data_IF_507671848254
#
_entry.id   IF_507671848254
#
_cell.length_a   1.000
_cell.length_b   1.000
_cell.length_c   1.000
_cell.angle_alpha   90.00
_cell.angle_beta   90.00
_cell.angle_gamma   90.00
#
_symmetry.space_group_name_H-M   'P 1'
#
loop_
_entity.id
_entity.type
_entity.pdbx_description
1 polymer ?
#
# COMPACT_ATOMS: atom_id res chain seq x y z
N UNK A 1 0.51 -25.00 25.75
CA UNK A 1 1.95 -24.68 25.32
C UNK A 1 2.83 -25.71 24.54
N UNK A 2 2.10 -26.46 23.71
CA UNK A 2 2.71 -27.32 23.06
C UNK A 2 2.46 -27.33 21.29
N UNK A 3 2.16 -26.53 20.74
CA UNK A 3 2.36 -25.91 19.14
C UNK A 3 3.49 -25.64 19.25
N UNK A 4 4.18 -26.35 17.78
CA UNK A 4 5.34 -25.72 17.45
C UNK A 4 5.67 -24.20 16.95
N UNK A 5 4.48 -23.73 17.10
CA UNK A 5 4.06 -22.16 16.68
C UNK A 5 3.50 -21.28 17.77
N UNK A 6 4.18 -22.15 19.27
CA UNK A 6 3.70 -21.38 20.28
C UNK A 6 4.03 -19.59 20.11
N UNK A 7 4.98 -19.10 19.40
CA UNK A 7 5.12 -17.71 19.16
C UNK A 7 5.27 -17.90 17.93
N UNK A 8 4.13 -16.74 17.12
CA UNK A 8 4.07 -16.39 15.70
C UNK A 8 5.62 -16.44 15.02
N UNK A 9 5.64 -17.50 13.94
CA UNK A 9 7.03 -17.08 13.05
C UNK A 9 7.61 -15.67 13.34
N UNK A 10 8.42 -15.73 13.45
CA UNK A 10 9.49 -14.44 13.47
C UNK A 10 8.92 -13.07 14.56
N UNK A 11 8.11 -13.70 15.22
CA UNK A 11 7.26 -12.73 16.26
C UNK A 11 6.36 -11.91 16.15
N UNK A 12 6.12 -12.04 14.59
CA UNK A 12 4.89 -11.09 13.57
C UNK A 12 3.76 -11.09 14.40
N UNK A 13 2.49 -10.18 14.79
CA UNK A 13 1.36 -10.23 14.29
C UNK A 13 0.23 -11.55 13.68
N UNK A 14 -0.54 -11.98 13.81
CA UNK A 14 -1.02 -13.43 13.40
C UNK A 14 -2.18 -12.41 12.44
N UNK A 15 -2.51 -11.53 12.41
CA UNK A 15 -3.31 -10.46 11.36
C UNK A 15 -2.21 -10.61 9.87
N UNK A 16 -0.76 -10.19 10.43
CA UNK A 16 0.38 -9.99 9.04
C UNK A 16 0.17 -11.27 8.51
N UNK A 17 0.70 -12.65 8.90
CA UNK A 17 0.28 -14.03 8.73
C UNK A 17 -1.28 -14.10 7.98
N UNK A 18 -2.13 -13.94 8.12
CA UNK A 18 -3.60 -13.61 8.11
C UNK A 18 -3.33 -12.93 6.58
N UNK A 19 -3.40 -11.51 6.61
CA UNK A 19 -3.49 -10.67 4.67
C UNK A 19 -2.60 -11.61 4.30
N UNK A 20 -1.15 -12.49 4.72
CA UNK A 20 -0.48 -12.65 3.62
C UNK A 20 -1.23 -14.13 3.21
N UNK A 21 -1.59 -14.62 3.86
CA UNK A 21 -2.44 -16.05 3.22
C UNK A 21 -3.52 -15.81 2.52
N UNK A 22 -4.37 -14.68 2.74
CA UNK A 22 -5.04 -14.22 1.87
C UNK A 22 -4.60 -14.07 0.78
N UNK A 23 -3.52 -12.98 0.22
CA UNK A 23 -2.72 -12.79 -0.63
C UNK A 23 -2.77 -13.74 -1.83
N UNK A 24 -1.69 -15.19 -0.57
CA UNK A 24 -1.46 -16.33 -1.39
C UNK A 24 -2.44 -17.11 -2.26
N UNK A 25 -3.90 -16.89 -1.38
CA UNK A 25 -4.83 -17.79 -2.14
C UNK A 25 -5.66 -16.76 -2.63
N UNK A 26 -6.04 -15.33 -2.47
CA UNK A 26 -6.46 -14.70 -3.33
C UNK A 26 -6.11 -14.67 -4.70
N UNK A 27 -4.57 -14.43 -5.12
CA UNK A 27 -3.83 -13.91 -6.09
C UNK A 27 -4.32 -15.32 -7.30
N UNK A 28 -3.79 -16.01 -6.75
CA UNK A 28 -3.63 -17.51 -8.19
C UNK A 28 -4.79 -17.74 -8.71
N UNK A 29 -6.57 -17.44 -7.13
CA UNK A 29 -7.55 -17.94 -7.53
C UNK A 29 -7.96 -16.69 -8.49
N UNK A 30 -7.98 -15.84 -8.30
CA UNK A 30 -8.16 -14.85 -9.23
C UNK A 30 -7.80 -15.04 -10.43
N UNK A 31 -6.44 -15.15 -10.60
CA UNK A 31 -5.81 -15.62 -12.07
C UNK A 31 -6.42 -16.46 -13.17
N UNK A 32 -6.79 -17.48 -11.92
CA UNK A 32 -7.03 -18.78 -12.61
C UNK A 32 -8.91 -19.16 -12.93
N UNK A 33 -9.33 -17.98 -12.48
CA UNK A 33 -10.98 -18.15 -12.35
C UNK A 33 -11.29 -16.62 -13.51
N UNK A 34 -10.45 -16.08 -14.13
CA UNK A 34 -10.77 -14.80 -15.07
C UNK A 34 -11.07 -15.38 -16.34
N UNK A 35 -12.87 -14.99 -16.36
CA UNK A 35 -13.20 -15.17 -18.07
C UNK A 35 -12.65 -14.33 -18.69
N UNK A 36 -13.01 -14.85 -20.07
CA UNK A 36 -12.26 -13.82 -21.12
C UNK A 36 -12.81 -12.51 -21.48
N UNK A 37 -14.61 -12.96 -21.70
CA UNK A 37 -15.67 -12.15 -21.40
C UNK A 37 -15.15 -11.37 -20.63
N UNK A 38 -15.14 -11.38 -19.22
CA UNK A 38 -15.67 -10.30 -18.18
C UNK A 38 -13.71 -9.38 -18.61
N UNK A 39 -12.69 -10.46 -18.74
CA UNK A 39 -10.92 -9.90 -18.94
C UNK A 39 -11.63 -8.65 -19.69
N UNK A 40 -12.12 -8.93 -21.13
CA UNK A 40 -12.29 -7.66 -22.06
C UNK A 40 -13.25 -6.28 -21.78
N UNK A 41 -14.52 -6.99 -20.61
CA UNK A 41 -15.06 -6.09 -19.96
C UNK A 41 -14.21 -4.79 -19.20
N UNK A 42 -13.39 -5.89 -18.40
CA UNK A 42 -12.73 -4.73 -17.86
C UNK A 42 -11.20 -4.38 -18.36
N UNK A 43 -11.46 -4.36 -18.72
CA UNK A 43 -10.29 -3.87 -19.85
C UNK A 43 -10.37 -2.54 -20.36
N UNK A 44 -12.15 -2.50 -20.95
CA UNK A 44 -12.41 -1.02 -20.81
C UNK A 44 -12.68 0.14 -19.86
N UNK A 45 -12.32 -0.86 -18.66
CA UNK A 45 -12.52 0.10 -17.77
C UNK A 45 -11.26 1.12 -17.50
N UNK A 46 -10.22 -0.18 -17.56
CA UNK A 46 -8.58 -0.10 -17.32
C UNK A 46 -8.06 0.86 -18.49
N UNK A 47 -8.51 1.16 -19.29
CA UNK A 47 -8.40 1.82 -20.72
C UNK A 47 -8.62 3.42 -20.25
N UNK A 48 -9.93 3.31 -20.16
CA UNK A 48 -10.67 4.99 -19.64
C UNK A 48 -9.91 5.17 -17.93
N UNK A 49 -9.40 4.59 -17.03
CA UNK A 49 -8.96 5.15 -15.96
C UNK A 49 -7.31 5.71 -16.26
N UNK A 50 -6.88 5.10 -17.08
CA UNK A 50 -5.45 4.98 -17.84
C UNK A 50 -5.30 6.35 -18.66
N UNK A 51 -6.24 6.83 -19.46
CA UNK A 51 -6.70 7.46 -20.26
C UNK A 51 -7.21 9.08 -19.32
N UNK A 52 -7.86 9.30 -18.44
CA UNK A 52 -8.20 10.01 -17.91
C UNK A 52 -7.78 10.57 -16.39
N UNK A 53 -7.43 9.29 -15.51
CA UNK A 53 -6.81 8.95 -14.49
C UNK A 53 -5.08 8.70 -14.35
N UNK A 54 -4.93 8.77 -15.87
CA UNK A 54 -3.54 8.06 -15.58
C UNK A 54 -2.47 9.19 -15.15
N UNK A 55 -1.27 8.85 -14.73
CA UNK A 55 0.04 9.96 -14.28
C UNK A 55 0.39 10.64 -15.50
N UNK A 56 0.46 12.11 -15.53
CA UNK A 56 0.98 12.66 -16.81
C UNK A 56 2.51 12.20 -17.24
N UNK A 57 2.28 11.96 -18.63
CA UNK A 57 3.65 11.33 -19.29
C UNK A 57 5.03 11.94 -18.75
N UNK A 58 5.38 12.82 -18.16
CA UNK A 58 5.86 14.18 -17.76
C UNK A 58 6.63 13.32 -16.09
N UNK A 59 5.81 12.75 -15.59
CA UNK A 59 5.74 12.66 -14.51
C UNK A 59 5.82 10.95 -14.17
N UNK A 60 6.37 10.39 -15.16
CA UNK A 60 6.01 9.00 -15.24
C UNK A 60 7.11 8.26 -14.88
N UNK A 61 8.39 9.14 -15.14
CA UNK A 61 9.52 8.63 -14.40
C UNK A 61 9.92 8.64 -12.98
N UNK A 62 8.71 9.33 -12.16
CA UNK A 62 8.80 9.15 -10.95
C UNK A 62 8.48 8.19 -10.21
N UNK A 63 7.49 7.23 -10.98
CA UNK A 63 6.74 6.17 -10.66
C UNK A 63 7.60 5.17 -10.14
N UNK A 64 8.75 4.67 -10.44
CA UNK A 64 9.46 3.99 -9.92
C UNK A 64 10.10 4.61 -7.84
N UNK A 65 9.97 5.51 -8.08
CA UNK A 65 10.58 6.47 -6.51
C UNK A 65 9.35 6.27 -5.99
N UNK A 66 8.35 6.55 -6.72
CA UNK A 66 6.85 6.31 -5.65
C UNK A 66 6.62 4.99 -5.00
N UNK A 67 6.95 4.01 -6.15
CA UNK A 67 6.49 2.42 -5.62
C UNK A 67 7.67 2.17 -4.58
N UNK A 68 9.08 2.38 -4.67
CA UNK A 68 9.97 2.02 -3.61
C UNK A 68 9.85 2.78 -2.61
N UNK A 69 9.26 3.81 -2.39
CA UNK A 69 9.44 5.01 -0.84
C UNK A 69 8.08 4.49 -0.41
N UNK A 70 6.95 3.69 -1.24
CA UNK A 70 5.73 3.34 -0.63
C UNK A 70 5.73 1.73 0.23
N UNK A 71 6.66 1.24 -0.68
CA UNK A 71 6.47 0.00 -0.31
C UNK A 71 7.97 -0.38 1.08
N UNK A 72 8.70 0.50 0.60
CA UNK A 72 9.73 1.21 1.75
C UNK A 72 9.29 1.47 3.37
N UNK A 73 7.92 2.69 3.18
CA UNK A 73 6.97 2.99 4.04
C UNK A 73 6.17 1.79 4.52
N UNK A 74 5.80 0.88 3.87
CA UNK A 74 5.11 0.13 4.45
C UNK A 74 5.83 -1.24 5.01
N UNK A 75 6.94 -1.54 4.41
CA UNK A 75 7.51 -2.39 5.10
C UNK A 75 8.06 -2.05 6.97
N UNK A 76 8.50 -0.83 6.92
CA UNK A 76 9.40 -0.36 7.85
C UNK A 76 8.00 0.39 8.95
N UNK A 77 6.97 1.10 8.35
CA UNK A 77 6.66 1.86 9.19
C UNK A 77 5.52 0.75 9.74
N UNK A 78 4.68 0.03 9.12
CA UNK A 78 3.61 -1.11 9.62
C UNK A 78 4.06 -2.26 9.58
N UNK A 79 4.53 -2.23 8.33
CA UNK A 79 5.31 -4.36 8.12
C UNK A 79 6.35 -4.59 9.08
N UNK A 80 6.89 -6.07 8.59
CA UNK A 80 7.27 -6.30 9.61
C UNK A 80 8.98 -5.66 9.75
N UNK A 81 9.41 -5.01 9.29
CA UNK A 81 10.54 -4.12 9.56
C UNK A 81 10.74 -3.04 9.99
N UNK A 82 9.16 -2.67 11.09
CA UNK A 82 8.82 -1.83 12.09
C UNK A 82 9.97 -2.56 13.28
N UNK A 83 9.98 -4.13 13.66
CA UNK A 83 10.17 -4.26 14.68
C UNK A 83 11.69 -4.25 15.09
N UNK A 84 12.41 -3.72 13.69
CA UNK A 84 13.64 -2.34 14.06
C UNK A 84 13.46 -1.42 15.12
N UNK A 85 12.37 -0.91 15.09
CA UNK A 85 12.34 -0.02 15.75
C UNK A 85 12.00 0.03 17.21
N UNK A 86 11.56 -1.02 17.81
CA UNK A 86 11.76 -1.36 19.37
C UNK A 86 13.43 -1.35 19.82
N UNK A 87 14.49 -1.36 19.03
CA UNK A 87 15.49 -0.99 20.01
C UNK A 87 16.50 0.07 19.94
N UNK A 88 16.17 0.33 17.69
CA UNK A 88 17.08 1.75 17.49
C UNK A 88 17.44 2.60 18.70
N UNK A 89 16.07 3.15 19.25
CA UNK A 89 16.36 4.46 19.98
C UNK A 89 16.23 4.28 21.65
N UNK A 90 16.88 3.11 22.11
CA UNK A 90 17.18 2.29 23.29
C UNK A 90 16.18 1.28 23.21
N UNK A 91 17.09 0.22 24.49
CA UNK A 91 16.16 -0.68 24.85
C UNK A 91 14.97 -0.76 25.50
N UNK A 92 14.35 -1.55 25.27
CA UNK A 92 12.73 -1.66 25.31
C UNK A 92 12.75 -1.90 27.04
N UNK A 93 13.33 -2.65 27.47
CA UNK A 93 13.21 -2.57 29.18
C UNK A 93 14.37 -1.68 29.86
N UNK A 94 15.16 -0.86 29.60
CA UNK A 94 15.88 -0.03 29.59
C UNK A 94 15.80 1.55 29.75
N UNK A 95 14.70 1.84 30.44
CA UNK A 95 14.79 3.45 30.71
C UNK A 95 15.37 4.06 30.78
N UNK A 96 16.23 4.78 31.01
CA UNK A 96 17.52 5.09 30.84
C UNK A 96 18.22 5.71 29.33
N UNK A 97 18.07 4.63 28.42
CA UNK A 97 18.51 4.57 27.28
C UNK A 97 17.86 5.01 26.38
N UNK A 98 16.29 5.35 26.66
CA UNK A 98 15.46 6.02 25.68
C UNK A 98 15.59 7.22 25.76
N UNK A 99 15.34 7.31 23.98
CA UNK A 99 16.06 8.94 23.64
C UNK A 99 14.47 9.65 23.77
N UNK A 100 14.76 11.20 24.34
CA UNK A 100 13.92 11.77 24.62
C UNK A 100 12.82 11.30 25.62
N UNK A 101 13.39 10.08 26.14
CA UNK A 101 12.37 9.41 27.66
C UNK A 101 10.84 9.00 27.18
N UNK A 102 10.98 8.65 25.80
CA UNK A 102 9.88 7.62 25.33
C UNK A 102 10.60 6.17 24.55
N UNK A 103 9.18 5.19 24.58
CA UNK A 103 10.15 3.89 24.51
C UNK A 103 10.10 3.95 22.83
N UNK A 104 11.18 3.24 22.67
CA UNK A 104 11.84 2.72 21.33
C UNK A 104 10.62 2.85 20.21
N UNK A 105 9.98 2.14 20.23
CA UNK A 105 9.17 2.10 19.07
C UNK A 105 7.97 3.06 18.76
N UNK A 106 7.67 3.69 20.07
CA UNK A 106 7.23 5.05 19.61
C UNK A 106 7.99 5.94 18.86
N UNK A 107 9.05 6.13 19.20
CA UNK A 107 10.11 7.17 18.24
C UNK A 107 9.97 7.27 17.07
N UNK A 108 10.04 5.49 16.71
CA UNK A 108 10.12 4.59 15.65
C UNK A 108 9.05 5.51 15.21
N UNK A 109 7.43 4.81 15.52
CA UNK A 109 6.47 5.50 15.08
C UNK A 109 6.02 6.77 14.99
N UNK A 110 6.73 7.79 15.73
CA UNK A 110 6.59 9.38 15.31
C UNK A 110 7.52 9.66 13.83
N UNK A 111 8.81 8.91 13.92
CA UNK A 111 9.41 9.09 12.78
C UNK A 111 8.67 8.41 11.57
N UNK A 112 8.29 7.41 11.50
CA UNK A 112 7.86 6.59 10.18
C UNK A 112 6.24 7.55 10.07
N UNK A 113 5.28 8.11 10.86
CA UNK A 113 4.71 8.80 10.94
C UNK A 113 4.96 10.32 9.79
N UNK A 114 5.86 10.69 10.68
CA UNK A 114 6.46 12.55 9.85
C UNK A 114 7.16 11.69 8.28
N UNK A 115 7.62 10.65 8.29
CA UNK A 115 8.15 10.40 6.55
C UNK A 115 6.70 10.17 6.32
N UNK A 116 5.67 9.68 6.24
CA UNK A 116 4.48 9.17 5.60
C UNK A 116 3.83 10.41 5.22
N UNK A 117 3.64 11.21 6.05
CA UNK A 117 3.33 12.91 5.40
C UNK A 117 4.23 13.20 4.41
N UNK A 118 5.51 13.38 4.66
CA UNK A 118 6.57 13.55 3.44
C UNK A 118 6.47 12.71 2.07
N UNK A 119 6.00 11.09 2.61
CA UNK A 119 5.04 10.24 1.33
C UNK A 119 3.60 10.73 0.71
N UNK A 120 2.84 10.92 1.21
CA UNK A 120 1.83 11.64 1.07
C UNK A 120 1.78 12.75 0.23
N UNK A 121 2.84 13.94 0.78
CA UNK A 121 3.07 15.12 -0.24
C UNK A 121 3.66 14.97 -1.51
N UNK A 122 4.79 13.98 -1.21
CA UNK A 122 5.35 13.66 -2.69
C UNK A 122 4.39 13.03 -4.25
N UNK A 123 3.88 12.10 -3.21
CA UNK A 123 2.64 11.67 -4.34
C UNK A 123 1.54 12.36 -4.46
N UNK A 124 0.70 13.21 -3.51
CA UNK A 124 0.01 14.34 -4.07
C UNK A 124 -0.02 15.46 -4.82
N UNK A 125 1.25 16.21 -4.87
CA UNK A 125 2.03 17.17 -5.24
C UNK A 125 3.13 17.37 -6.38
N UNK A 126 4.10 16.39 -5.53
CA UNK A 126 5.06 15.83 -6.80
C UNK A 126 4.44 15.07 -7.94
N UNK A 127 4.08 14.46 -7.48
CA UNK A 127 2.99 13.10 -8.69
C UNK A 127 1.94 14.06 -9.50
N UNK A 128 1.31 14.81 -8.78
CA UNK A 128 -0.16 15.51 -9.00
C UNK A 128 -1.04 14.61 -9.20
N UNK A 129 -1.40 13.33 -8.10
CA UNK A 129 -2.33 12.68 -8.19
C UNK A 129 -3.70 12.90 -7.04
N UNK A 130 -3.19 13.96 -6.61
CA UNK A 130 -4.17 14.79 -6.32
C UNK A 130 -4.89 16.07 -6.71
N UNK A 131 -4.53 16.32 -8.37
CA UNK A 131 -5.00 17.17 -9.22
C UNK A 131 -6.34 16.71 -9.65
N UNK A 132 -7.34 17.90 -9.47
CA UNK A 132 -8.87 17.69 -10.45
C UNK A 132 -8.20 17.63 -12.35
N UNK A 133 -8.71 16.61 -12.67
CA UNK A 133 -8.63 16.10 -13.91
C UNK A 133 -8.93 17.55 -14.92
N UNK A 134 -8.20 18.68 -15.55
CA UNK A 134 -8.74 19.32 -16.64
C UNK A 134 -9.82 19.51 -17.69
N UNK A 135 -10.70 17.91 -17.63
CA UNK A 135 -11.66 17.51 -18.43
C UNK A 135 -12.86 17.51 -17.27
N UNK A 136 -13.87 18.20 -17.60
CA UNK A 136 -15.01 17.43 -16.95
C UNK A 136 -15.00 16.18 -17.74
N UNK A 137 -14.86 15.05 -16.57
CA UNK A 137 -15.31 13.64 -16.79
C UNK A 137 -16.99 13.69 -16.85
N UNK A 138 -17.41 14.05 -18.42
CA UNK A 138 -18.76 13.81 -18.14
C UNK A 138 -19.03 11.96 -17.95
N UNK A 139 -19.59 11.33 -16.68
CA UNK A 139 -19.74 10.18 -16.58
C UNK A 139 -20.01 9.18 -17.72
N UNK A 140 -19.53 8.17 -18.06
CA UNK A 140 -19.77 7.39 -18.88
C UNK A 140 -20.91 6.74 -18.61
N UNK A 141 -22.14 7.12 -18.27
CA UNK A 141 -23.48 6.75 -18.11
C UNK A 141 -24.20 6.11 -19.43
N UNK A 142 -24.09 6.12 -20.30
CA UNK A 142 -24.28 5.84 -21.32
C UNK A 142 -23.45 4.61 -22.07
N UNK A 143 -22.40 4.39 -21.93
CA UNK A 143 -21.67 3.31 -22.80
C UNK A 143 -21.35 2.45 -22.04
N UNK A 144 -20.62 2.46 -20.46
CA UNK A 144 -20.41 1.22 -19.85
C UNK A 144 -21.47 0.76 -19.34
N UNK A 145 -23.02 1.12 -19.05
CA UNK A 145 -23.81 0.73 -18.75
C UNK A 145 -24.78 -0.10 -19.51
N UNK A 146 -24.53 0.48 -20.69
CA UNK A 146 -25.94 -0.53 -21.88
C UNK A 146 -24.91 -1.63 -22.39
N UNK A 147 -24.50 -2.24 -20.95
CA UNK A 147 -24.67 -4.07 -21.42
C UNK A 147 -26.27 -4.64 -21.74
N UNK A 148 -26.04 -4.76 -23.32
CA UNK A 148 -27.08 -5.29 -23.81
C UNK A 148 -27.66 -6.36 -23.44
N UNK A 149 -28.80 -6.03 -22.57
CA UNK A 149 -29.78 -7.53 -22.33
C UNK A 149 -30.25 -8.11 -23.50
N UNK A 150 -29.93 -8.59 -24.04
CA UNK A 150 -30.08 -9.65 -25.14
C UNK A 150 -30.10 -10.87 -24.10
#
# INVERSE_FOLDING_TARGET
DSLPWGRWPWTMHSAFWGMFAQLLVCIPISAMTQNSRERAHRQKYHDFLSEHAGLPASKQSLKPAAWIITVAWLFFGIGPGAVIGNDIFGAPNDYASWTFGIPSIWAWQILFWALGVGMMWFLAYKMEMSTLPDKEIVALTDDIGSTQRA
#
